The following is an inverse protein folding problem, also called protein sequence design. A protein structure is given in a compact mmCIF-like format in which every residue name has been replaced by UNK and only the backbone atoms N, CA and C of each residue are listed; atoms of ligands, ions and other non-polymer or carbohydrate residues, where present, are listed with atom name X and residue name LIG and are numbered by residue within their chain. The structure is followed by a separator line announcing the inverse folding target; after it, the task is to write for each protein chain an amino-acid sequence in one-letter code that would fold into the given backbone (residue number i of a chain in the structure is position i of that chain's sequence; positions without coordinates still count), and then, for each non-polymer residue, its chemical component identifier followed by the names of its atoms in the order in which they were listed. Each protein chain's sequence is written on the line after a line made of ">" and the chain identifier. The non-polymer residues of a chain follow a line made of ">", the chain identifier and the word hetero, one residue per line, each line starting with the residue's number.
data_IF_773128416754
#
_entry.id   IF_773128416754
#
_cell.length_a   1.000
_cell.length_b   1.000
_cell.length_c   1.000
_cell.angle_alpha   90.00
_cell.angle_beta   90.00
_cell.angle_gamma   90.00
#
_symmetry.space_group_name_H-M   'P 1'
#
loop_
_entity.id
_entity.type
_entity.pdbx_description
1 polymer ?
#
# COMPACT_ATOMS: atom_id res chain seq x y z
N UNK A 1 -4.15 -12.86 67.87
CA UNK A 1 -4.48 -12.97 66.57
C UNK A 1 -5.36 -11.48 65.87
N UNK A 2 -4.22 -10.68 64.91
CA UNK A 2 -5.02 -9.24 64.82
C UNK A 2 -5.70 -9.24 63.55
N UNK A 3 -6.56 -8.65 63.74
CA UNK A 3 -7.85 -8.41 63.12
C UNK A 3 -7.24 -7.52 61.46
N UNK A 4 -7.51 -7.79 60.44
CA UNK A 4 -7.24 -6.55 59.32
C UNK A 4 -8.81 -6.79 58.70
N UNK A 5 -9.31 -5.52 58.89
CA UNK A 5 -11.08 -6.00 57.70
C UNK A 5 -10.00 -4.79 56.91
N UNK A 6 -9.85 -5.67 55.41
CA UNK A 6 -9.76 -4.50 54.23
C UNK A 6 -11.02 -3.33 53.86
N UNK A 7 -11.59 -2.55 53.85
CA UNK A 7 -12.38 -1.82 53.33
C UNK A 7 -12.21 -1.46 52.06
N UNK A 8 -13.07 -2.31 50.99
CA UNK A 8 -12.92 -2.51 49.57
C UNK A 8 -13.84 -0.95 49.62
N UNK A 9 -13.05 0.02 48.85
CA UNK A 9 -13.62 1.31 48.15
C UNK A 9 -14.28 0.84 47.24
N UNK A 10 -15.36 0.66 46.78
CA UNK A 10 -15.91 0.40 45.49
C UNK A 10 -16.28 2.11 44.70
N UNK A 11 -15.47 2.38 43.81
CA UNK A 11 -15.24 3.69 43.10
C UNK A 11 -16.15 3.20 41.61
N UNK A 12 -17.80 3.39 42.10
CA UNK A 12 -18.50 3.68 40.88
C UNK A 12 -18.04 4.88 40.21
N UNK A 13 -16.99 4.67 38.75
CA UNK A 13 -17.00 5.29 37.69
C UNK A 13 -17.98 5.46 36.88
N UNK A 14 -18.91 6.69 37.34
CA UNK A 14 -20.18 7.11 36.34
C UNK A 14 -19.26 7.21 34.80
N UNK A 15 -18.99 5.97 34.06
CA UNK A 15 -18.58 6.31 33.01
C UNK A 15 -19.89 7.17 31.88
N UNK A 16 -20.51 8.46 31.90
CA UNK A 16 -21.13 8.77 30.85
C UNK A 16 -20.31 8.48 29.56
N UNK A 17 -20.34 7.81 28.60
CA UNK A 17 -20.17 7.45 27.36
C UNK A 17 -20.45 8.71 26.35
N UNK A 18 -19.56 9.78 26.80
CA UNK A 18 -19.47 10.81 25.55
C UNK A 18 -18.84 10.27 24.73
N UNK A 19 -19.69 10.46 23.38
CA UNK A 19 -19.12 9.71 21.72
C UNK A 19 -17.86 10.91 22.00
N UNK A 20 -17.05 10.61 20.66
CA UNK A 20 -15.92 11.10 20.26
C UNK A 20 -15.72 12.70 20.39
N UNK A 21 -15.00 13.37 20.98
CA UNK A 21 -14.59 14.88 20.90
C UNK A 21 -14.18 15.28 19.35
N UNK A 22 -15.51 16.14 18.74
CA UNK A 22 -14.58 16.46 17.54
C UNK A 22 -14.01 17.86 17.42
N UNK A 23 -13.09 18.36 17.33
CA UNK A 23 -12.32 19.94 16.69
C UNK A 23 -13.31 21.07 16.51
N UNK A 24 -13.61 21.83 17.03
CA UNK A 24 -14.19 23.37 16.17
C UNK A 24 -13.52 23.04 14.82
N UNK A 25 -12.22 23.18 14.41
CA UNK A 25 -11.59 23.30 13.29
C UNK A 25 -11.15 22.50 12.64
N UNK A 26 -11.52 21.10 12.83
CA UNK A 26 -11.72 19.86 12.07
C UNK A 26 -11.53 19.62 10.51
N UNK A 27 -10.67 19.02 9.90
CA UNK A 27 -10.52 18.77 8.64
C UNK A 27 -11.68 18.59 7.95
N UNK A 28 -11.87 18.40 6.56
CA UNK A 28 -12.94 17.54 5.92
C UNK A 28 -12.43 15.94 6.13
N UNK A 29 -11.47 15.39 6.32
CA UNK A 29 -11.33 14.42 6.52
C UNK A 29 -10.30 14.11 7.63
N UNK A 30 -10.22 13.15 8.54
CA UNK A 30 -9.42 12.47 9.58
C UNK A 30 -9.71 11.83 10.17
N UNK A 31 -8.80 10.58 10.66
CA UNK A 31 -8.75 9.67 12.18
C UNK A 31 -9.85 10.37 13.05
N UNK A 32 -10.47 9.63 13.76
CA UNK A 32 -10.92 10.18 15.05
C UNK A 32 -10.31 10.04 16.48
N UNK A 33 -9.92 11.18 16.79
CA UNK A 33 -9.05 11.85 17.78
C UNK A 33 -8.06 11.14 17.54
N UNK A 34 -6.69 10.80 18.38
CA UNK A 34 -5.08 10.53 18.49
C UNK A 34 -5.22 8.47 18.24
N UNK A 35 -6.31 8.05 17.61
CA UNK A 35 -6.52 6.43 17.77
C UNK A 35 -4.82 5.81 16.91
N UNK A 36 -4.99 6.59 16.02
CA UNK A 36 -3.65 6.88 14.30
C UNK A 36 -2.57 6.70 14.57
N UNK A 37 -2.38 7.94 15.35
CA UNK A 37 -1.34 8.23 16.06
C UNK A 37 -0.42 7.55 16.86
N UNK A 38 -1.42 7.38 18.33
CA UNK A 38 -1.22 6.24 18.99
C UNK A 38 -1.13 4.83 18.77
N UNK A 39 -1.24 4.39 17.43
CA UNK A 39 -0.77 3.00 16.96
C UNK A 39 0.23 3.15 16.33
N UNK A 40 0.52 4.29 15.85
CA UNK A 40 1.50 4.48 15.05
C UNK A 40 2.92 4.61 16.44
N UNK A 41 2.94 5.38 16.98
CA UNK A 41 3.95 4.97 18.61
C UNK A 41 4.00 4.30 18.75
N UNK A 42 2.74 2.89 18.93
CA UNK A 42 3.41 1.80 19.52
C UNK A 42 3.65 0.59 18.80
N UNK A 43 3.48 0.77 17.37
CA UNK A 43 4.79 0.24 16.26
C UNK A 43 5.87 0.55 16.03
N UNK A 44 6.11 1.98 16.28
CA UNK A 44 7.79 2.22 16.01
C UNK A 44 8.27 1.70 17.78
N UNK A 45 9.70 0.91 16.82
CA UNK A 45 11.02 0.52 17.91
C UNK A 45 10.99 1.08 18.93
N UNK A 46 11.30 0.44 20.25
CA UNK A 46 11.34 1.79 21.64
C UNK A 46 12.74 2.87 21.09
N UNK A 47 13.57 2.59 20.63
CA UNK A 47 15.05 3.30 20.44
C UNK A 47 14.84 3.36 18.62
N UNK A 48 13.64 4.04 18.09
CA UNK A 48 13.81 4.18 16.79
C UNK A 48 13.97 5.59 16.88
N UNK A 49 14.76 6.14 15.83
CA UNK A 49 15.06 7.93 15.99
C UNK A 49 14.66 7.88 14.70
N UNK A 50 15.08 7.32 13.72
CA UNK A 50 15.15 7.66 12.12
C UNK A 50 14.82 6.27 11.21
N UNK A 51 14.49 6.64 10.26
CA UNK A 51 14.90 5.63 9.44
C UNK A 51 16.34 4.86 9.12
N UNK A 52 16.47 3.71 8.59
CA UNK A 52 18.01 3.72 8.42
C UNK A 52 18.16 3.16 6.72
N UNK A 53 18.94 3.72 5.98
CA UNK A 53 19.29 3.76 5.08
C UNK A 53 20.20 2.65 4.62
N UNK A 54 20.84 2.08 5.78
CA UNK A 54 21.33 0.37 5.37
C UNK A 54 20.55 -0.35 5.10
N UNK A 55 19.15 -0.84 5.56
CA UNK A 55 18.15 -1.07 5.46
C UNK A 55 17.92 -1.76 4.00
N UNK A 56 18.35 -0.23 2.87
CA UNK A 56 18.12 -1.04 1.24
C UNK A 56 19.68 -1.48 1.28
N UNK A 57 20.88 -0.72 1.18
CA UNK A 57 22.00 -1.62 1.46
C UNK A 57 23.25 -1.27 2.14
N UNK A 58 24.38 -1.86 2.41
CA UNK A 58 25.42 -1.42 2.99
C UNK A 58 26.09 0.06 1.99
N UNK A 59 26.26 -0.23 1.06
CA UNK A 59 26.48 1.01 0.21
C UNK A 59 25.45 1.50 -0.24
N UNK A 60 24.48 2.99 0.42
CA UNK A 60 23.60 3.57 -0.27
C UNK A 60 23.39 4.03 -1.17
N UNK A 61 24.65 3.73 -2.20
CA UNK A 61 24.69 4.77 -3.72
C UNK A 61 23.72 3.50 -4.63
N UNK A 62 23.67 2.32 -4.03
CA UNK A 62 23.48 1.14 -5.04
C UNK A 62 21.56 1.63 -5.30
N UNK A 63 21.36 0.84 -6.54
CA UNK A 63 19.92 1.32 -7.30
C UNK A 63 19.32 0.09 -7.16
N UNK A 64 18.53 -0.62 -6.80
CA UNK A 64 17.66 -2.18 -7.02
C UNK A 64 17.74 -2.54 -8.17
N UNK A 65 17.17 -2.12 -9.72
CA UNK A 65 17.10 -2.85 -10.45
C UNK A 65 18.10 -2.48 -11.35
N UNK A 66 18.98 -1.28 -11.43
CA UNK A 66 19.99 -1.35 -11.54
C UNK A 66 21.55 -1.97 -11.41
N UNK A 67 21.63 -2.51 -10.10
CA UNK A 67 22.61 -2.71 -9.79
C UNK A 67 22.87 -3.71 -10.00
N UNK A 68 21.96 -5.21 -10.55
CA UNK A 68 21.92 -6.25 -10.86
C UNK A 68 23.16 -6.66 -12.40
N UNK A 69 22.86 -5.16 -13.33
CA UNK A 69 23.56 -4.93 -14.43
C UNK A 69 24.58 -4.07 -14.67
N UNK A 70 24.89 -3.26 -13.46
CA UNK A 70 26.36 -2.65 -13.27
C UNK A 70 27.29 -2.97 -12.32
N UNK A 71 26.70 -3.69 -11.41
CA UNK A 71 27.16 -4.01 -10.03
C UNK A 71 27.56 -5.98 -9.96
N UNK A 72 26.83 -6.25 -11.30
CA UNK A 72 26.79 -7.74 -11.85
C UNK A 72 25.47 -8.50 -10.68
N UNK A 73 25.06 -9.73 -11.48
CA UNK A 73 24.23 -10.43 -10.94
C UNK A 73 24.64 -11.64 -9.10
N UNK A 74 25.87 -11.61 -9.47
CA UNK A 74 26.67 -12.22 -8.37
C UNK A 74 27.05 -11.32 -7.33
N UNK A 75 26.51 -9.98 -7.55
CA UNK A 75 26.95 -9.02 -6.38
C UNK A 75 25.73 -7.92 -6.04
N UNK A 76 24.63 -8.37 -5.87
CA UNK A 76 23.43 -7.42 -5.67
C UNK A 76 23.29 -7.02 -3.61
N UNK A 77 23.40 -5.89 -3.20
CA UNK A 77 23.52 -5.36 -2.18
C UNK A 77 21.88 -5.35 -1.59
N UNK A 78 21.17 -4.61 -2.65
CA UNK A 78 19.44 -3.94 -2.61
C UNK A 78 18.45 -5.05 -2.87
N UNK A 79 18.27 -5.73 -1.46
CA UNK A 79 17.24 -6.94 -1.66
C UNK A 79 15.58 -6.78 -1.74
N UNK A 80 15.59 -5.32 -1.94
CA UNK A 80 14.36 -4.85 -2.06
C UNK A 80 13.89 -3.76 -2.40
N UNK A 81 12.93 -3.85 -3.61
CA UNK A 81 12.61 -2.22 -4.08
C UNK A 81 11.78 -1.15 -2.88
N UNK A 82 11.24 -1.81 -2.36
CA UNK A 82 10.91 -1.03 -1.15
C UNK A 82 11.37 -1.49 0.45
N UNK A 83 12.48 -1.42 1.00
CA UNK A 83 13.00 -1.98 2.14
C UNK A 83 11.78 -1.52 3.09
N UNK A 84 11.64 -2.35 4.34
CA UNK A 84 10.99 -2.12 5.48
C UNK A 84 11.74 -0.86 6.34
N UNK A 85 11.41 0.02 6.73
CA UNK A 85 11.38 1.04 7.86
C UNK A 85 11.50 0.27 9.50
N UNK A 86 10.33 -0.23 9.67
CA UNK A 86 9.96 -1.10 10.82
C UNK A 86 9.79 -2.96 10.03
N UNK A 87 10.76 -3.41 10.21
CA UNK A 87 10.85 -4.98 9.96
C UNK A 87 9.77 -5.50 10.56
N UNK A 88 9.01 -6.52 10.06
CA UNK A 88 8.14 -7.53 10.38
C UNK A 88 8.46 -8.73 11.04
N UNK A 89 7.85 -9.31 11.62
CA UNK A 89 8.36 -10.61 13.16
C UNK A 89 9.40 -11.66 12.42
N UNK A 90 9.33 -11.81 11.59
CA UNK A 90 10.69 -13.05 10.93
C UNK A 90 11.79 -12.36 10.35
N UNK A 91 13.03 -12.08 10.83
CA UNK A 91 14.21 -11.62 10.44
C UNK A 91 14.24 -11.79 9.18
N UNK A 92 14.23 -13.28 8.67
CA UNK A 92 14.79 -13.73 7.59
C UNK A 92 13.50 -13.13 5.74
N UNK A 93 12.52 -12.68 6.81
CA UNK A 93 11.74 -11.79 5.50
C UNK A 93 11.00 -10.69 5.92
N UNK A 94 11.97 -10.05 6.26
CA UNK A 94 11.36 -8.58 7.31
C UNK A 94 10.23 -7.96 6.39
N UNK A 95 10.16 -8.02 4.99
CA UNK A 95 8.49 -7.93 4.69
C UNK A 95 7.13 -8.64 4.85
N UNK A 96 7.40 -9.88 5.63
CA UNK A 96 6.14 -10.11 5.94
C UNK A 96 5.57 -9.74 7.11
N UNK A 97 4.88 -9.67 7.27
CA UNK A 97 3.92 -8.98 8.58
C UNK A 97 4.55 -7.48 9.53
N UNK A 98 4.96 -6.75 8.48
CA UNK A 98 4.95 -5.71 8.56
C UNK A 98 3.93 -4.91 9.49
N UNK A 99 4.23 -4.33 10.38
CA UNK A 99 3.77 -3.08 10.84
C UNK A 99 2.92 -1.77 9.82
N UNK A 100 1.56 -1.72 9.68
CA UNK A 100 1.75 -0.95 9.50
C UNK A 100 1.24 0.78 9.99
N UNK A 101 1.30 1.54 8.87
CA UNK A 101 1.49 3.06 9.49
C UNK A 101 0.15 3.54 9.10
N UNK A 102 -0.71 4.54 9.51
CA UNK A 102 -1.57 5.33 9.50
C UNK A 102 -0.76 7.00 8.64
N UNK A 103 -1.58 7.73 8.12
CA UNK A 103 -0.56 8.94 8.02
C UNK A 103 -2.43 10.03 7.66
N UNK A 104 -2.53 11.27 8.19
CA UNK A 104 -3.01 12.23 7.48
C UNK A 104 -2.78 13.20 6.54
N UNK A 105 -3.19 14.04 5.83
CA UNK A 105 -2.55 15.25 5.23
C UNK A 105 -3.22 15.86 3.82
N UNK A 106 -2.75 16.42 3.36
CA UNK A 106 -3.27 17.51 2.55
C UNK A 106 -2.54 16.84 1.06
N UNK A 107 -3.06 16.38 0.03
CA UNK A 107 -2.35 16.37 -1.33
C UNK A 107 -1.49 17.29 -1.95
N UNK A 108 -0.40 17.41 -2.48
CA UNK A 108 0.42 18.52 -3.16
C UNK A 108 0.23 17.92 -4.58
N UNK A 109 0.75 16.79 -4.90
CA UNK A 109 0.90 16.56 -6.44
C UNK A 109 0.23 15.03 -6.49
N UNK A 110 -0.32 15.21 -7.38
CA UNK A 110 -1.12 13.71 -8.04
C UNK A 110 -1.05 13.36 -9.20
N UNK A 111 -0.38 12.38 -10.16
CA UNK A 111 0.10 11.68 -11.24
C UNK A 111 0.05 10.14 -11.59
N UNK A 112 -0.28 9.34 -12.83
CA UNK A 112 -0.19 8.47 -12.74
C UNK A 112 0.99 8.37 -13.19
N UNK A 113 1.63 7.17 -12.79
CA UNK A 113 3.38 6.89 -13.08
C UNK A 113 3.38 6.72 -14.54
N UNK A 114 4.13 6.98 -15.27
CA UNK A 114 4.86 6.30 -17.07
C UNK A 114 6.01 5.31 -16.65
N UNK A 115 6.44 4.94 -15.66
CA UNK A 115 7.75 4.14 -15.59
C UNK A 115 7.53 3.16 -14.15
N UNK A 116 7.93 1.88 -14.27
CA UNK A 116 8.09 1.36 -12.64
C UNK A 116 8.89 0.10 -13.44
N UNK A 117 9.03 -0.96 -12.41
CA UNK A 117 9.60 -2.04 -12.07
C UNK A 117 8.44 -3.02 -12.29
N UNK A 118 8.00 -3.57 -13.39
CA UNK A 118 6.93 -4.31 -13.45
C UNK A 118 7.38 -5.42 -13.10
N UNK A 119 8.32 -6.34 -12.62
CA UNK A 119 8.36 -7.27 -11.97
C UNK A 119 7.67 -7.02 -10.53
N UNK A 120 7.44 -5.73 -9.78
CA UNK A 120 7.02 -5.69 -8.53
C UNK A 120 5.54 -5.22 -8.31
N UNK A 121 5.20 -4.50 -9.57
CA UNK A 121 3.66 -4.03 -9.75
C UNK A 121 2.96 -5.13 -10.89
N UNK A 122 2.57 -6.14 -10.23
CA UNK A 122 1.33 -6.75 -11.17
C UNK A 122 0.21 -6.08 -11.08
N UNK A 123 -0.13 -5.20 -10.55
CA UNK A 123 -1.71 -4.53 -10.99
C UNK A 123 -1.18 -3.09 -11.57
N UNK A 124 0.33 -3.20 -12.61
CA UNK A 124 0.65 -2.25 -13.42
C UNK A 124 1.39 -1.00 -12.58
N UNK A 125 1.60 0.01 -13.04
CA UNK A 125 2.01 1.42 -12.56
C UNK A 125 1.15 1.89 -11.77
N UNK A 126 1.75 3.00 -11.21
CA UNK A 126 1.47 3.81 -9.68
C UNK A 126 0.30 4.83 -10.16
N UNK A 127 -0.51 4.65 -9.36
CA UNK A 127 -1.43 6.07 -9.00
C UNK A 127 -0.39 7.04 -7.78
N UNK A 128 -0.05 8.25 -8.31
CA UNK A 128 1.16 8.56 -7.55
C UNK A 128 0.83 10.35 -6.28
N UNK A 129 0.78 9.91 -5.35
CA UNK A 129 0.53 11.00 -4.59
C UNK A 129 1.54 11.80 -3.54
N UNK A 130 1.72 12.77 -3.58
CA UNK A 130 3.01 13.49 -2.42
C UNK A 130 1.90 14.28 -1.78
N UNK A 131 1.49 13.47 -0.60
CA UNK A 131 1.07 13.77 0.91
C UNK A 131 1.59 14.99 1.41
N UNK A 132 1.35 16.13 2.18
CA UNK A 132 1.78 16.49 3.10
C UNK A 132 1.18 16.12 4.35
N UNK A 133 2.02 15.80 5.24
CA UNK A 133 1.15 14.85 6.62
C UNK A 133 0.79 16.59 7.43
N UNK A 134 -0.54 16.24 8.03
CA UNK A 134 -0.49 16.98 9.36
C UNK A 134 0.63 16.82 10.60
N UNK A 135 0.64 17.89 11.71
CA UNK A 135 2.06 17.48 12.06
C UNK A 135 1.77 16.53 13.14
N UNK A 136 0.81 15.87 13.58
CA UNK A 136 0.58 14.74 14.39
C UNK A 136 1.47 13.44 13.50
N UNK A 137 1.76 13.63 12.13
CA UNK A 137 2.36 12.11 11.21
C UNK A 137 3.53 12.72 10.70
N UNK A 138 4.07 13.86 10.74
CA UNK A 138 5.23 14.20 9.91
C UNK A 138 6.35 13.37 10.45
N UNK A 139 6.60 12.47 11.58
CA UNK A 139 7.64 11.90 11.91
C UNK A 139 7.64 10.64 10.36
N UNK A 140 6.49 10.26 9.82
CA UNK A 140 6.78 9.32 8.71
C UNK A 140 7.36 10.28 7.71
N UNK A 141 7.69 11.31 7.38
CA UNK A 141 8.25 11.91 6.46
C UNK A 141 10.17 11.74 6.65
N UNK A 142 10.99 10.90 5.57
CA UNK A 142 12.09 10.79 5.44
C UNK A 142 12.85 11.10 4.06
N UNK A 143 13.07 12.24 3.88
CA UNK A 143 13.73 12.62 2.58
C UNK A 143 15.02 13.44 2.86
N UNK A 144 16.06 12.35 2.15
CA UNK A 144 17.45 12.87 2.51
C UNK A 144 17.62 14.28 1.15
N UNK A 145 16.44 14.77 0.36
CA UNK A 145 16.43 15.77 -0.64
C UNK A 145 15.64 17.19 -0.50
N UNK A 146 15.22 17.00 1.08
CA UNK A 146 14.73 18.33 1.44
C UNK A 146 13.42 18.27 1.18
N UNK A 147 12.28 17.48 0.02
CA UNK A 147 11.00 17.08 0.21
C UNK A 147 10.00 17.37 1.96
N UNK A 148 8.89 18.13 1.81
CA UNK A 148 8.61 18.03 3.05
C UNK A 148 6.64 17.17 2.63
N UNK A 149 7.05 15.97 1.57
CA UNK A 149 5.96 15.28 1.52
C UNK A 149 6.40 13.94 1.85
N UNK A 150 5.37 12.90 1.87
CA UNK A 150 5.30 11.84 1.65
C UNK A 150 5.08 11.69 0.26
N UNK A 151 5.51 10.86 -0.14
CA UNK A 151 5.59 9.93 -1.56
C UNK A 151 4.69 8.43 -1.11
N UNK A 152 3.58 8.58 -2.15
CA UNK A 152 2.72 7.19 -1.64
C UNK A 152 2.30 6.91 -3.19
N UNK A 153 1.97 5.39 -3.21
CA UNK A 153 2.21 4.60 -4.77
C UNK A 153 1.03 3.83 -4.40
N UNK A 154 -0.02 3.81 -5.59
CA UNK A 154 -1.14 2.44 -5.71
C UNK A 154 -1.09 2.31 -6.48
N UNK A 155 -1.21 0.87 -6.99
CA UNK A 155 -1.00 0.49 -8.58
C UNK A 155 -2.13 0.54 -9.43
N UNK A 156 -2.57 1.49 -10.67
CA UNK A 156 -3.83 1.80 -11.11
C UNK A 156 -4.51 0.64 -11.20
N UNK A 157 -4.21 -0.40 -11.22
CA UNK A 157 -5.03 -1.57 -12.11
C UNK A 157 -5.90 -2.60 -10.20
N UNK A 158 -5.32 -1.61 -9.10
CA UNK A 158 -6.02 -2.28 -7.84
C UNK A 158 -6.68 -1.36 -7.41
N UNK A 159 -6.47 0.35 -8.01
CA UNK A 159 -7.33 1.33 -6.87
C UNK A 159 -8.47 1.51 -7.82
N UNK A 160 -9.73 1.31 -7.18
CA UNK A 160 -11.45 1.55 -7.59
C UNK A 160 -11.83 2.60 -8.10
N UNK A 161 -10.56 3.50 -8.78
CA UNK A 161 -11.32 5.31 -8.82
C UNK A 161 -12.53 4.96 -10.02
N UNK A 162 -12.39 4.20 -10.95
CA UNK A 162 -14.27 4.33 -11.50
C UNK A 162 -15.24 4.08 -10.73
N UNK A 163 -15.18 2.90 -9.76
CA UNK A 163 -16.51 2.92 -9.17
C UNK A 163 -16.96 3.47 -8.05
N UNK A 164 -15.79 4.29 -7.41
CA UNK A 164 -16.10 5.33 -6.88
C UNK A 164 -16.33 6.62 -7.20
N UNK A 165 -16.02 6.83 -8.50
CA UNK A 165 -16.24 8.12 -9.40
C UNK A 165 -15.70 9.24 -8.66
N UNK A 166 -13.84 9.19 -8.26
CA UNK A 166 -13.29 9.81 -7.58
C UNK A 166 -12.17 9.39 -8.01
N UNK A 167 -11.08 10.51 -8.39
CA UNK A 167 -9.76 10.02 -8.49
C UNK A 167 -9.16 11.19 -7.84
N UNK A 168 -8.03 10.87 -6.68
CA UNK A 168 -7.54 12.02 -5.94
C UNK A 168 -6.82 13.28 -7.24
N UNK A 169 -6.65 14.45 -6.43
CA UNK A 169 -6.15 15.53 -6.51
C UNK A 169 -5.62 16.51 -5.71
N UNK A 170 -4.79 17.09 -6.29
CA UNK A 170 -3.63 18.15 -5.55
C UNK A 170 -5.11 19.36 -4.72
N UNK A 171 -4.73 19.39 -3.58
CA UNK A 171 -5.34 19.83 -2.21
C UNK A 171 -6.63 19.00 -2.22
N UNK A 172 -6.70 17.95 -1.76
CA UNK A 172 -7.76 17.19 -1.81
C UNK A 172 -7.06 16.74 -0.16
N UNK A 173 -7.79 16.37 0.88
CA UNK A 173 -7.86 15.94 2.65
C UNK A 173 -7.50 14.60 1.63
N UNK A 174 -6.36 13.42 2.52
CA UNK A 174 -6.20 12.73 2.37
C UNK A 174 -5.84 11.76 3.63
N UNK A 175 -6.53 10.78 3.91
CA UNK A 175 -6.33 9.12 4.74
C UNK A 175 -5.31 8.24 4.23
N UNK A 176 -4.28 7.35 4.74
CA UNK A 176 -3.76 6.63 4.05
C UNK A 176 -3.53 5.55 5.03
N UNK A 177 -3.32 4.29 5.25
CA UNK A 177 -2.43 3.24 5.93
C UNK A 177 -2.21 2.43 5.34
N UNK A 178 -0.54 2.09 5.09
CA UNK A 178 -0.27 1.04 4.49
C UNK A 178 1.56 0.49 5.29
N UNK A 179 2.23 -0.05 4.56
CA UNK A 179 3.57 -0.14 4.97
C UNK A 179 4.13 1.18 4.27
N UNK A 180 5.39 0.97 5.66
CA UNK A 180 6.02 2.71 5.66
C UNK A 180 7.80 2.23 5.23
N UNK A 181 8.32 2.55 4.46
CA UNK A 181 9.30 2.15 3.84
C UNK A 181 10.23 2.89 3.18
N UNK A 182 11.78 2.32 3.25
CA UNK A 182 12.27 3.38 2.24
C UNK A 182 12.70 2.73 0.89
N UNK A 183 12.05 4.05 -0.45
CA UNK A 183 12.45 3.44 -1.38
C UNK A 183 13.96 3.32 -2.18
N UNK A 184 14.61 1.89 -2.05
CA UNK A 184 15.53 2.01 -2.53
C UNK A 184 15.78 1.46 -3.89
N UNK A 185 15.05 1.76 -5.15
CA UNK A 185 15.26 1.98 -6.08
C UNK A 185 15.37 3.59 -6.53
N UNK A 186 15.99 4.44 -6.09
CA UNK A 186 16.07 5.79 -5.98
C UNK A 186 17.16 6.75 -5.02
N UNK A 187 18.36 6.36 -5.01
CA UNK A 187 19.37 6.74 -4.02
C UNK A 187 19.58 8.79 -4.27
N UNK A 188 19.18 9.11 -3.50
CA UNK A 188 19.54 8.72 -2.12
C UNK A 188 17.97 8.79 -1.35
N UNK A 189 18.36 7.11 -0.66
CA UNK A 189 16.61 6.81 -0.56
C UNK A 189 15.94 7.52 0.76
N UNK A 190 14.64 7.39 -0.08
CA UNK A 190 13.35 8.68 0.63
C UNK A 190 12.43 7.61 1.59
N UNK A 191 11.54 7.59 2.23
CA UNK A 191 10.25 7.10 3.03
C UNK A 191 9.32 7.76 2.28
N UNK A 192 8.68 6.71 1.84
CA UNK A 192 7.18 6.27 0.95
C UNK A 192 6.45 5.56 1.90
N UNK A 193 5.01 5.41 1.68
CA UNK A 193 4.37 4.40 1.67
C UNK A 193 3.71 4.07 0.38
N UNK A 194 4.50 2.33 0.05
CA UNK A 194 3.97 1.19 -1.16
C UNK A 194 3.78 -0.04 -0.56
N UNK A 195 2.50 -0.16 -0.99
CA UNK A 195 1.59 0.31 -1.12
C UNK A 195 0.59 0.83 0.31
N UNK A 196 -0.38 1.49 -0.04
CA UNK A 196 -1.48 2.10 0.74
C UNK A 196 -2.40 1.07 0.87
N UNK A 197 -2.50 0.43 2.00
CA UNK A 197 -3.19 -0.59 1.98
C UNK A 197 -4.68 -0.30 2.91
N UNK A 198 -5.21 1.37 3.14
CA UNK A 198 -6.12 1.64 3.10
C UNK A 198 -6.26 3.01 2.02
N UNK A 199 -6.80 3.58 1.74
CA UNK A 199 -6.66 4.94 1.67
C UNK A 199 -8.59 5.46 1.67
N UNK A 200 -8.24 6.80 1.70
CA UNK A 200 -9.63 7.89 1.75
C UNK A 200 -9.27 9.02 1.44
N UNK A 201 -9.78 10.04 0.29
CA UNK A 201 -9.69 10.83 -0.42
C UNK A 201 -10.93 11.78 0.11
N UNK A 202 -10.65 13.25 0.15
CA UNK A 202 -12.19 13.91 0.09
C UNK A 202 -11.49 15.63 -0.15
N UNK A 203 -12.91 15.99 -0.61
CA UNK A 203 -12.92 17.80 -1.26
C UNK A 203 -14.23 18.05 -0.66
N UNK A 204 -14.33 19.43 -0.79
CA UNK A 204 -15.23 20.39 -0.70
C UNK A 204 -15.82 20.50 -2.30
N UNK A 205 -17.32 20.02 -2.44
CA UNK A 205 -17.58 19.62 -3.36
C UNK A 205 -18.25 21.57 -3.97
N UNK A 206 -18.19 21.63 -2.69
CA UNK A 206 -19.15 23.16 -2.75
C UNK A 206 -19.08 23.92 -1.02
N UNK A 207 -19.24 24.99 -0.79
CA UNK A 207 -18.92 25.93 -0.23
C UNK A 207 -19.93 25.30 1.66
N UNK A 208 -20.75 24.17 1.03
CA UNK A 208 -21.41 23.49 2.04
C UNK A 208 -21.52 21.77 2.56
N UNK A 209 -20.75 21.31 0.94
CA UNK A 209 -20.47 19.86 0.86
C UNK A 209 -19.25 19.33 0.77
N UNK A 210 -19.16 17.90 1.52
CA UNK A 210 -17.98 17.62 1.18
C UNK A 210 -18.37 16.21 0.46
N UNK A 211 -17.46 16.07 -0.11
CA UNK A 211 -17.53 14.34 -0.80
C UNK A 211 -16.49 13.62 -0.37
N UNK A 212 -16.32 12.15 0.18
CA UNK A 212 -14.96 11.62 0.22
C UNK A 212 -15.45 9.72 0.30
N UNK A 213 -14.45 9.81 -0.83
CA UNK A 213 -14.23 8.16 -1.03
C UNK A 213 -13.02 7.52 -0.37
N UNK A 214 -13.33 6.08 -0.09
CA UNK A 214 -12.54 5.35 0.68
C UNK A 214 -12.45 3.97 0.04
N UNK A 215 -11.26 3.40 0.01
CA UNK A 215 -11.03 2.14 -0.32
C UNK A 215 -10.59 1.04 0.55
N UNK A 216 -10.50 0.06 1.00
CA UNK A 216 -9.14 -0.49 1.39
C UNK A 216 -8.40 -1.89 0.16
N UNK A 217 -7.42 -1.80 0.24
CA UNK A 217 -6.84 -2.82 -1.06
C UNK A 217 -6.52 -4.08 -1.12
N UNK A 218 -7.27 -4.83 -2.07
CA UNK A 218 -7.11 -6.64 -0.94
C UNK A 218 -6.06 -7.16 -1.23
N UNK A 219 -4.93 -7.03 -2.05
CA UNK A 219 -3.73 -7.42 -2.09
C UNK A 219 -2.78 -6.49 -2.46
N UNK A 220 -1.83 -7.08 -1.91
CA UNK A 220 -0.15 -6.37 -1.98
C UNK A 220 0.81 -7.50 -2.15
N UNK A 221 2.20 -7.00 -3.05
CA UNK A 221 2.79 -7.71 -3.59
C UNK A 221 3.97 -7.89 -1.96
N UNK A 222 4.58 -9.01 -1.49
CA UNK A 222 5.28 -8.99 -0.08
C UNK A 222 6.33 -8.60 -0.31
N UNK A 223 7.43 -8.36 -1.98
CA UNK A 223 8.58 -7.99 -2.28
C UNK A 223 9.23 -9.73 -1.72
N UNK A 224 8.99 -10.57 -2.04
CA UNK A 224 9.42 -12.06 -1.80
C UNK A 224 8.45 -12.40 -3.64
N UNK A 225 9.38 -13.39 -4.00
CA UNK A 225 9.66 -13.62 -5.62
C UNK A 225 9.77 -15.44 -5.23
N UNK A 226 9.14 -16.04 -6.58
CA UNK A 226 9.38 -17.84 -6.33
C UNK A 226 9.17 -17.93 -8.30
N UNK A 227 9.41 -18.90 -8.30
CA UNK A 227 9.52 -19.85 -9.66
C UNK A 227 8.08 -20.65 -9.74
N UNK A 228 7.44 -20.71 -8.57
CA UNK A 228 6.12 -21.32 -8.81
C UNK A 228 4.82 -20.55 -8.53
N UNK A 229 4.50 -20.03 -10.05
CA UNK A 229 3.09 -19.30 -10.20
C UNK A 229 1.95 -19.46 -9.42
N UNK A 230 1.65 -21.25 -9.04
CA UNK A 230 0.53 -21.34 -7.93
C UNK A 230 0.82 -21.06 -6.59
N UNK A 231 1.84 -21.17 -6.03
CA UNK A 231 2.57 -20.39 -4.46
C UNK A 231 2.60 -19.02 -4.65
N UNK A 232 2.79 -18.30 -5.79
CA UNK A 232 2.79 -16.64 -5.83
C UNK A 232 1.10 -16.37 -5.68
N UNK A 233 -0.12 -17.27 -5.64
CA UNK A 233 -1.52 -16.48 -5.82
C UNK A 233 -2.28 -17.38 -4.77
N UNK A 234 -1.12 -18.33 -3.67
CA UNK A 234 -2.04 -19.17 -2.84
C UNK A 234 -2.39 -18.46 -1.33
N UNK A 235 -3.21 -17.64 -1.80
CA UNK A 235 -3.11 -16.41 -0.46
C UNK A 235 -3.43 -17.21 1.22
N UNK A 236 -4.09 -18.27 1.25
CA UNK A 236 -4.41 -19.28 2.50
C UNK A 236 -3.27 -19.80 3.01
N UNK A 237 -2.45 -20.65 2.06
CA UNK A 237 -0.95 -20.82 2.77
C UNK A 237 -0.18 -20.41 2.95
N UNK A 238 0.47 -19.91 4.03
CA UNK A 238 1.28 -19.45 5.07
C UNK A 238 2.75 -20.45 4.93
N UNK A 239 2.70 -21.39 4.30
CA UNK A 239 4.26 -21.86 4.30
C UNK A 239 5.02 -21.98 3.11
N UNK A 240 3.74 -21.06 1.90
CA UNK A 240 4.46 -21.06 0.60
C UNK A 240 5.71 -20.45 0.97
N UNK A 241 5.72 -19.10 1.43
CA UNK A 241 7.16 -18.46 1.74
C UNK A 241 8.23 -18.87 2.21
N UNK A 242 8.04 -20.53 2.38
CA UNK A 242 9.78 -20.46 2.96
C UNK A 242 10.77 -20.80 1.67
N UNK A 243 10.33 -21.22 0.57
CA UNK A 243 11.55 -21.16 -0.53
C UNK A 243 11.32 -20.10 -1.32
N UNK A 244 11.08 -18.59 -1.01
CA UNK A 244 10.80 -17.17 -1.78
C UNK A 244 11.82 -16.51 -1.35
N UNK A 245 12.47 -15.63 -2.53
CA UNK A 245 13.55 -14.98 -1.98
C UNK A 245 13.12 -13.73 -2.26
N UNK A 246 13.59 -12.53 -2.19
CA UNK A 246 13.93 -11.48 -2.86
C UNK A 246 14.11 -10.98 -4.28
N UNK A 247 13.98 -9.92 -4.81
CA UNK A 247 13.55 -9.93 -6.19
C UNK A 247 15.09 -10.22 -6.57
N UNK A 248 16.46 -9.87 -6.39
CA UNK A 248 17.34 -9.38 -7.09
C UNK A 248 18.24 -11.22 -6.49
N UNK A 249 17.66 -11.79 -5.73
CA UNK A 249 18.22 -13.30 -5.52
C UNK A 249 17.27 -14.28 -6.59
N UNK A 250 15.64 -13.72 -6.57
CA UNK A 250 14.76 -15.22 -7.73
C UNK A 250 14.82 -14.54 -8.93
N UNK A 251 15.85 -13.70 -9.71
CA UNK A 251 15.79 -13.07 -10.93
C UNK A 251 17.27 -13.87 -11.24
N UNK A 252 18.34 -13.98 -10.09
CA UNK A 252 19.81 -14.94 -10.18
C UNK A 252 19.34 -16.63 -10.81
N UNK A 253 18.46 -17.25 -9.95
CA UNK A 253 17.79 -18.43 -10.04
C UNK A 253 17.34 -18.14 -11.22
N UNK A 254 16.23 -17.14 -11.61
CA UNK A 254 15.28 -17.54 -12.47
C UNK A 254 16.34 -17.48 -13.91
N UNK A 255 17.07 -16.42 -14.44
CA UNK A 255 18.00 -16.85 -15.34
C UNK A 255 18.98 -18.12 -15.43
N UNK A 256 19.20 -18.27 -14.11
CA UNK A 256 19.89 -19.61 -14.45
C UNK A 256 19.41 -20.66 -14.78
N UNK A 257 17.97 -20.61 -14.10
CA UNK A 257 17.45 -21.82 -14.29
C UNK A 257 16.69 -21.92 -15.83
N UNK A 258 16.54 -20.86 -16.52
CA UNK A 258 16.07 -20.55 -18.06
C UNK A 258 17.22 -21.04 -18.61
N UNK A 259 18.19 -20.89 -18.44
CA UNK A 259 19.47 -21.00 -19.51
C UNK A 259 19.66 -23.13 -19.04
N UNK A 260 19.94 -23.27 -17.82
CA UNK A 260 20.23 -24.53 -17.75
C UNK A 260 19.04 -25.57 -18.39
N UNK A 261 17.81 -25.33 -18.13
CA UNK A 261 16.89 -25.93 -18.15
C UNK A 261 15.83 -25.74 -19.78
N UNK A 262 16.39 -24.62 -20.81
CA UNK A 262 15.95 -24.40 -21.47
C UNK A 262 14.91 -24.26 -21.62
N UNK A 263 14.23 -23.47 -20.81
CA UNK A 263 12.94 -22.75 -20.85
C UNK A 263 13.16 -21.21 -22.03
N UNK A 264 11.46 -21.04 -22.49
CA UNK A 264 11.43 -20.33 -23.39
C UNK A 264 11.50 -18.79 -22.61
N UNK A 265 11.35 -18.54 -21.85
CA UNK A 265 11.11 -17.30 -20.84
C UNK A 265 11.71 -17.15 -19.65
N UNK A 266 12.11 -16.19 -19.15
CA UNK A 266 12.60 -15.63 -17.37
C UNK A 266 11.75 -15.97 -17.27
N UNK A 267 11.15 -16.23 -16.11
CA UNK A 267 10.12 -16.04 -15.10
C UNK A 267 9.93 -15.67 -13.62
N UNK A 268 9.40 -14.95 -13.04
CA UNK A 268 9.71 -14.53 -11.88
C UNK A 268 8.03 -13.92 -11.13
N UNK A 269 7.91 -14.76 -10.03
CA UNK A 269 6.34 -14.48 -9.67
C UNK A 269 6.16 -13.81 -7.94
N UNK A 270 5.65 -12.50 -8.46
CA UNK A 270 5.73 -11.72 -6.99
C UNK A 270 4.38 -12.18 -6.03
N UNK A 271 5.27 -12.87 -5.05
CA UNK A 271 4.46 -13.67 -3.82
C UNK A 271 3.22 -12.37 -3.11
N UNK A 272 2.02 -12.56 -3.61
CA UNK A 272 0.68 -11.43 -3.07
C UNK A 272 0.36 -11.94 -1.84
N UNK A 273 0.00 -10.82 -1.28
CA UNK A 273 -0.74 -11.16 0.27
C UNK A 273 -1.86 -10.61 0.59
N UNK A 274 -2.82 -11.09 1.12
CA UNK A 274 -4.65 -10.87 1.27
C UNK A 274 -4.11 -9.59 2.28
N UNK A 275 -5.21 -8.77 1.67
CA UNK A 275 -4.80 -7.37 3.24
C UNK A 275 -5.84 -7.64 4.18
N UNK A 276 -5.42 -7.08 5.30
CA UNK A 276 -6.08 -7.31 6.82
C UNK A 276 -5.67 -6.19 7.41
N UNK A 277 -7.40 -5.62 8.38
CA UNK A 277 -7.00 -4.74 9.16
C UNK A 277 -7.97 -4.98 10.27
N UNK A 278 -7.47 -4.43 11.98
CA UNK A 278 -8.16 -4.54 12.78
C UNK A 278 -9.49 -3.60 12.81
N UNK A 279 -9.22 -2.41 13.07
CA UNK A 279 -9.85 -1.22 12.76
C UNK A 279 -9.22 0.20 12.27
N UNK A 280 -10.63 0.79 11.45
CA UNK A 280 -10.50 1.71 10.56
C UNK A 280 -11.39 2.90 11.50
N UNK A 281 -11.00 3.96 11.64
CA UNK A 281 -12.04 5.04 12.79
C UNK A 281 -11.89 6.35 12.10
N UNK A 282 -12.85 7.18 10.89
CA UNK A 282 -12.28 8.19 10.76
C UNK A 282 -13.51 9.04 10.90
N UNK A 283 -13.74 10.50 9.98
CA UNK A 283 -14.18 11.35 10.17
C UNK A 283 -14.42 11.85 8.89
N UNK A 284 -15.59 12.35 8.15
CA UNK A 284 -16.20 13.35 6.92
C UNK A 284 -17.19 14.27 7.66
N UNK A 285 -16.28 15.89 7.68
CA UNK A 285 -16.91 16.58 7.65
C UNK A 285 -17.12 17.78 6.61
N UNK A 286 -18.64 18.31 7.16
CA UNK A 286 -19.23 19.68 6.34
C UNK A 286 -18.22 20.51 6.14
N UNK A 287 -18.30 21.59 5.04
CA UNK A 287 -17.43 22.78 5.20
C UNK A 287 -17.03 23.20 5.72
N UNK A 288 -16.08 23.98 6.93
CA UNK A 288 -16.14 25.45 7.71
C UNK A 288 -16.20 26.51 6.41
N UNK A 289 -16.86 27.75 7.25
CA UNK A 289 -17.98 27.45 8.79
C UNK A 289 -18.99 27.31 8.64
N UNK A 290 -19.93 26.95 9.95
CA UNK A 290 -21.14 26.16 9.83
C UNK A 290 -21.90 27.16 9.70
N UNK A 291 -23.13 27.37 9.19
CA UNK A 291 -24.18 28.31 8.69
C UNK A 291 -24.59 28.10 9.69
N UNK A 292 -25.36 29.50 10.02
CA UNK A 292 -25.90 30.03 11.34
C UNK A 292 -27.59 29.36 11.02
N UNK A 293 -27.86 28.56 12.00
CA UNK A 293 -29.44 27.75 11.91
C UNK A 293 -29.05 26.24 11.00
N UNK A 294 -27.68 25.97 10.67
CA UNK A 294 -27.58 24.74 9.80
C UNK A 294 -27.79 23.67 10.38
N UNK A 295 -28.12 22.19 9.93
CA UNK A 295 -28.40 20.78 10.44
C UNK A 295 -27.23 20.51 9.17
N UNK A 296 -26.86 19.01 10.10
CA UNK A 296 -25.99 18.61 8.86
C UNK A 296 -27.07 17.55 7.77
N UNK A 297 -26.92 17.26 6.88
CA UNK A 297 -27.33 16.42 5.79
C UNK A 297 -26.44 15.15 5.24
N UNK A 298 -26.50 14.22 5.12
CA UNK A 298 -25.73 13.03 4.76
C UNK A 298 -25.92 12.07 4.23
N UNK A 299 -25.49 11.57 3.31
CA UNK A 299 -26.07 10.48 2.86
C UNK A 299 -24.42 9.38 2.42
N UNK A 300 -23.98 7.82 2.68
CA UNK A 300 -23.08 6.85 2.33
C UNK A 300 -23.29 5.80 1.75
N UNK A 301 -22.69 5.35 0.98
CA UNK A 301 -22.47 3.64 0.48
C UNK A 301 -21.21 3.18 0.58
N UNK A 302 -21.26 2.21 1.33
CA UNK A 302 -20.41 0.94 1.12
C UNK A 302 -20.36 0.04 0.55
N UNK A 303 -19.77 -0.73 0.49
CA UNK A 303 -19.48 -2.38 -0.13
C UNK A 303 -18.70 -2.97 0.70
N UNK A 304 -18.89 -4.07 1.10
CA UNK A 304 -18.14 -4.82 2.63
C UNK A 304 -18.14 -6.23 1.83
N UNK A 305 -17.01 -6.94 2.56
CA UNK A 305 -16.80 -8.43 2.29
C UNK A 305 -17.56 -9.40 3.07
N UNK A 306 -18.15 -10.31 3.27
CA UNK A 306 -17.90 -11.14 4.68
C UNK A 306 -16.95 -11.13 5.65
N UNK A 307 -17.64 -11.20 6.81
CA UNK A 307 -16.37 -10.73 7.94
C UNK A 307 -15.41 -9.19 8.06
N UNK A 308 -16.57 -8.14 7.02
CA UNK A 308 -15.96 -7.11 7.23
C UNK A 308 -17.23 -6.23 7.43
N UNK A 309 -17.17 -5.78 8.70
CA UNK A 309 -18.23 -5.09 9.50
C UNK A 309 -18.18 -3.51 9.02
N UNK A 310 -18.97 -2.42 8.96
CA UNK A 310 -19.02 -1.29 9.07
C UNK A 310 -20.10 -0.33 9.25
N UNK A 311 -20.04 0.64 9.91
CA UNK A 311 -20.98 1.55 11.23
C UNK A 311 -20.37 2.83 10.54
N UNK A 312 -21.46 3.74 10.36
CA UNK A 312 -21.37 5.10 9.66
C UNK A 312 -22.56 6.09 11.07
N UNK A 313 -21.96 6.95 11.19
CA UNK A 313 -22.92 7.50 12.12
C UNK A 313 -22.92 9.09 12.01
N UNK A 314 -24.36 9.56 11.82
CA UNK A 314 -23.80 11.01 12.34
C UNK A 314 -23.87 11.22 13.22
N UNK A 315 -22.70 12.66 13.10
CA UNK A 315 -22.40 13.30 14.47
C UNK A 315 -22.97 15.13 14.40
N UNK A 316 -24.03 15.26 14.58
CA UNK A 316 -25.41 16.38 13.82
C UNK A 316 -24.34 17.84 15.01
N UNK A 317 -23.72 17.42 15.86
CA UNK A 317 -23.63 18.95 16.76
C UNK A 317 -22.09 18.91 15.72
N UNK A 318 -21.29 18.42 15.51
CA UNK A 318 -19.87 18.83 14.81
C UNK A 318 -20.30 18.64 13.10
N UNK A 319 -21.55 18.16 12.67
CA UNK A 319 -21.54 18.60 11.15
C UNK A 319 -20.59 17.02 10.24
N UNK A 320 -20.54 16.35 10.88
CA UNK A 320 -19.85 14.72 10.52
C UNK A 320 -20.55 13.39 10.25
N UNK A 321 -19.82 12.79 9.70
CA UNK A 321 -20.06 11.23 9.35
C UNK A 321 -19.02 10.16 10.10
N UNK A 322 -19.06 9.85 11.46
CA UNK A 322 -18.03 8.48 11.63
C UNK A 322 -18.14 7.52 11.25
N UNK A 323 -16.65 7.18 10.00
CA UNK A 323 -17.29 5.59 9.84
C UNK A 323 -16.13 4.74 10.67
N UNK A 324 -16.94 3.64 10.93
CA UNK A 324 -16.17 2.60 11.59
C UNK A 324 -15.78 1.32 10.68
N UNK A 325 -15.17 0.73 10.25
CA UNK A 325 -14.41 -0.66 10.02
C UNK A 325 -13.83 -1.91 10.88
N UNK A 326 -14.14 -2.85 10.75
CA UNK A 326 -13.52 -3.74 11.51
C UNK A 326 -13.60 -5.21 10.55
N UNK A 327 -12.42 -5.56 10.39
CA UNK A 327 -12.35 -6.88 10.25
C UNK A 327 -12.30 -8.54 11.23
N UNK A 328 -12.70 -9.09 10.89
CA UNK A 328 -12.96 -10.40 12.06
C UNK A 328 -12.52 -11.61 11.37
N UNK A 329 -12.38 -12.91 11.93
CA UNK A 329 -11.97 -14.05 11.68
C UNK A 329 -12.37 -15.01 10.44
N UNK A 330 -13.74 -14.51 10.00
CA UNK A 330 -14.93 -14.92 9.30
C UNK A 330 -14.29 -14.09 7.71
N UNK A 331 -13.37 -13.51 7.79
CA UNK A 331 -13.39 -12.52 6.12
C UNK A 331 -12.40 -13.78 5.53
N UNK A 332 -12.96 -13.62 4.19
CA UNK A 332 -11.67 -14.71 3.41
C UNK A 332 -11.44 -13.66 1.79
N UNK A 333 -10.39 -13.36 1.78
CA UNK A 333 -10.06 -13.01 0.52
C UNK A 333 -10.51 -13.50 -0.93
N UNK A 334 -10.92 -12.53 -1.78
CA UNK A 334 -11.35 -13.43 -3.15
C UNK A 334 -9.73 -14.44 -3.17
N UNK A 335 -9.96 -15.07 -4.46
CA UNK A 335 -9.20 -15.89 -4.88
C UNK A 335 -8.34 -14.84 -5.98
N UNK A 336 -7.42 -15.01 -5.97
CA UNK A 336 -6.50 -14.52 -6.93
C UNK A 336 -6.25 -14.99 -8.02
N UNK A 337 -6.28 -15.12 -9.69
CA UNK A 337 -6.11 -15.97 -10.37
C UNK A 337 -4.63 -15.51 -11.26
N UNK A 338 -3.97 -16.58 -11.30
CA UNK A 338 -2.62 -15.88 -12.06
C UNK A 338 -2.92 -15.45 -13.35
N UNK A 339 -2.01 -14.33 -13.29
CA UNK A 339 -1.86 -14.05 -14.97
C UNK A 339 -0.68 -13.17 -14.85
N UNK A 340 -0.31 -13.41 -16.43
CA UNK A 340 1.37 -13.02 -16.52
C UNK A 340 1.32 -12.02 -17.91
N UNK A 341 2.03 -11.35 -18.20
CA UNK A 341 2.32 -10.76 -19.30
C UNK A 341 3.81 -10.24 -19.65
N UNK A 342 4.34 -10.53 -21.36
CA UNK A 342 5.48 -10.14 -21.58
C UNK A 342 6.50 -9.02 -21.13
N UNK A 343 7.66 -8.74 -20.06
CA UNK A 343 8.28 -7.94 -19.81
C UNK A 343 9.48 -7.56 -21.38
N UNK A 344 9.02 -6.91 -22.39
CA UNK A 344 9.83 -6.89 -23.16
C UNK A 344 11.29 -6.19 -23.32
N UNK A 345 12.23 -6.63 -23.87
CA UNK A 345 13.75 -6.20 -23.40
C UNK A 345 14.03 -5.01 -23.47
N UNK A 346 13.34 -4.09 -24.10
CA UNK A 346 13.52 -2.82 -24.35
C UNK A 346 12.69 -2.06 -23.15
N UNK A 347 11.53 -2.44 -22.81
CA UNK A 347 11.21 -2.25 -21.51
C UNK A 347 11.94 -2.29 -20.14
N UNK A 348 12.42 -3.28 -20.06
CA UNK A 348 13.55 -3.55 -19.26
C UNK A 348 14.34 -2.87 -19.18
N UNK A 349 15.21 -2.53 -20.52
CA UNK A 349 16.33 -1.60 -20.51
C UNK A 349 16.03 -0.61 -19.93
N UNK A 350 14.62 -0.09 -20.58
CA UNK A 350 14.36 1.80 -20.76
C UNK A 350 14.17 1.62 -18.70
N UNK A 351 13.48 0.84 -18.21
CA UNK A 351 13.44 0.93 -16.89
C UNK A 351 14.77 0.99 -15.85
N UNK A 352 15.67 0.05 -16.40
CA UNK A 352 17.07 -0.04 -15.50
C UNK A 352 17.91 1.40 -15.81
N UNK A 353 17.36 1.27 -17.13
CA UNK A 353 18.45 2.55 -17.52
C UNK A 353 17.97 3.96 -16.97
N UNK A 354 16.61 4.45 -16.32
CA UNK A 354 15.92 5.53 -16.18
C UNK A 354 16.51 5.76 -14.53
N UNK A 355 16.69 4.27 -13.74
CA UNK A 355 16.92 4.53 -12.07
C UNK A 355 18.57 4.58 -12.67
N UNK A 356 19.12 4.02 -13.25
CA UNK A 356 20.77 4.15 -13.20
C UNK A 356 21.21 5.58 -14.00
N UNK A 357 20.25 6.61 -14.20
CA UNK A 357 20.84 7.81 -14.98
C UNK A 357 21.84 7.68 -16.43
N UNK A 358 21.92 6.39 -16.63
CA UNK A 358 22.47 5.71 -17.96
C UNK A 358 22.32 4.69 -19.27
N UNK A 359 22.33 4.83 -20.50
CA UNK A 359 21.86 3.57 -20.61
C UNK A 359 22.26 2.23 -20.51
N UNK A 360 21.76 1.28 -20.68
CA UNK A 360 21.88 -0.18 -20.56
C UNK A 360 21.29 -0.79 -21.60
N UNK A 361 21.63 -2.18 -22.06
CA UNK A 361 21.20 -3.12 -22.44
C UNK A 361 21.28 -4.47 -21.92
N UNK A 362 19.98 -4.61 -20.91
CA UNK A 362 19.51 -5.49 -19.52
C UNK A 362 19.82 -7.00 -20.38
N UNK A 363 19.43 -6.93 -21.28
CA UNK A 363 19.56 -8.71 -22.21
C UNK A 363 21.37 -8.90 -22.42
N UNK A 364 22.10 -7.90 -23.17
CA UNK A 364 23.43 -7.87 -23.35
C UNK A 364 23.91 -7.87 -21.56
N UNK A 365 23.25 -7.23 -21.00
CA UNK A 365 24.41 -7.41 -19.75
C UNK A 365 24.27 -8.50 -18.79
N UNK A 366 23.00 -9.43 -18.99
CA UNK A 366 23.02 -10.66 -18.70
C UNK A 366 24.01 -12.04 -19.42
N UNK A 367 23.78 -11.69 -20.91
CA UNK A 367 24.74 -12.73 -21.55
C UNK A 367 26.34 -12.92 -21.35
N UNK A 368 26.44 -11.53 -21.24
CA UNK A 368 28.02 -10.84 -20.94
C UNK A 368 28.33 -11.61 -19.42
N UNK A 369 27.50 -11.40 -18.31
CA UNK A 369 27.52 -11.82 -17.03
C UNK A 369 27.73 -13.10 -16.80
N UNK A 370 26.76 -13.86 -17.60
CA UNK A 370 27.29 -15.36 -17.77
C UNK A 370 28.47 -15.96 -18.75
N UNK A 371 28.09 -15.67 -19.40
CA UNK A 371 29.85 -15.54 -20.64
C UNK A 371 31.14 -15.64 -19.45
N UNK A 372 31.37 -14.63 -18.50
CA UNK A 372 32.23 -14.13 -17.80
C UNK A 372 32.24 -15.73 -16.66
N UNK A 373 30.77 -16.09 -16.05
CA UNK A 373 31.08 -18.12 -15.74
C UNK A 373 31.42 -18.90 -16.58
N UNK A 374 31.53 -18.79 -17.81
CA UNK A 374 32.03 -19.96 -18.45
C UNK A 374 30.69 -20.23 -19.18
N UNK A 375 29.42 -19.79 -19.18
CA UNK A 375 28.32 -20.65 -19.60
C UNK A 375 28.17 -19.24 -20.98
N UNK A 376 28.31 -19.67 -21.81
CA UNK A 376 27.91 -19.18 -23.56
C UNK A 376 26.38 -19.17 -23.39
N UNK A 377 25.21 -18.43 -22.92
CA UNK A 377 24.24 -18.32 -23.36
C UNK A 377 23.68 -17.33 -24.06
N UNK A 378 23.92 -16.93 -25.01
CA UNK A 378 24.26 -16.36 -26.08
C UNK A 378 22.97 -16.85 -27.19
N UNK A 379 22.40 -18.38 -26.88
CA UNK A 379 21.92 -19.00 -28.13
C UNK A 379 20.63 -19.12 -27.28
N UNK A 380 20.80 -19.08 -25.81
CA UNK A 380 19.62 -19.76 -25.08
C UNK A 380 18.04 -18.85 -25.38
N UNK A 381 17.18 -20.15 -25.75
CA UNK A 381 15.52 -19.28 -25.91
C UNK A 381 15.66 -18.01 -24.95
N UNK A 382 15.39 -18.30 -24.02
CA UNK A 382 15.34 -17.13 -22.70
C UNK A 382 15.60 -15.82 -23.31
N UNK A 383 16.79 -16.05 -23.60
CA UNK A 383 17.61 -14.50 -23.70
C UNK A 383 17.86 -14.48 -25.48
N UNK A 384 16.64 -14.67 -26.30
CA UNK A 384 16.15 -14.50 -27.05
C UNK A 384 15.44 -13.19 -27.45
N UNK A 385 15.56 -12.38 -28.43
CA UNK A 385 14.61 -11.03 -28.18
C UNK A 385 13.08 -10.84 -28.36
N UNK A 386 12.32 -11.79 -29.42
CA UNK A 386 11.32 -12.46 -29.29
C UNK A 386 10.52 -13.43 -27.76
N UNK A 387 11.55 -13.41 -26.97
CA UNK A 387 11.30 -14.64 -25.99
C UNK A 387 11.41 -13.52 -24.71
N UNK A 388 11.27 -12.32 -24.55
CA UNK A 388 11.05 -11.69 -23.44
C UNK A 388 10.79 -12.18 -21.99
N UNK A 389 11.50 -12.12 -20.97
CA UNK A 389 11.02 -12.35 -19.75
C UNK A 389 9.29 -12.16 -19.23
N UNK A 390 8.65 -12.69 -18.56
CA UNK A 390 7.22 -12.82 -18.33
C UNK A 390 7.08 -12.72 -16.51
N UNK A 391 6.36 -12.41 -16.18
CA UNK A 391 6.17 -11.05 -15.22
C UNK A 391 4.53 -11.08 -14.62
N UNK A 392 4.48 -11.11 -13.75
CA UNK A 392 2.73 -11.31 -13.29
C UNK A 392 2.47 -9.87 -13.08
N UNK A 393 1.01 -9.62 -13.93
CA UNK A 393 0.05 -8.94 -15.02
C UNK A 393 -1.32 -8.95 -14.30
N UNK A 394 -2.09 -8.54 -13.64
CA UNK A 394 -3.57 -8.88 -13.25
C UNK A 394 -3.95 -7.37 -13.82
N UNK A 395 -5.07 -8.05 -14.24
CA UNK A 395 -6.54 -7.41 -14.80
C UNK A 395 -7.03 -6.26 -13.54
N UNK A 396 -7.32 -5.02 -14.40
CA UNK A 396 -8.14 -4.35 -13.23
C UNK A 396 -8.91 -4.89 -12.60
N UNK A 397 -9.27 -4.73 -10.91
CA UNK A 397 -10.11 -5.25 -10.21
C UNK A 397 -11.42 -4.97 -10.63
N UNK A 398 -12.71 -5.85 -10.27
CA UNK A 398 -13.66 -5.64 -10.54
C UNK A 398 -14.41 -5.41 -9.49
N UNK A 399 -15.27 -4.81 -9.65
CA UNK A 399 -16.33 -3.97 -8.48
C UNK A 399 -17.73 -4.06 -9.13
N UNK A 400 -18.39 -4.11 -7.82
CA UNK A 400 -19.75 -3.85 -8.42
C UNK A 400 -20.47 -2.03 -8.55
N UNK A 401 -21.49 -1.62 -8.99
CA UNK A 401 -21.89 -0.84 -9.36
C UNK A 401 -22.69 -0.44 -8.31
N UNK A 402 -22.93 1.42 -8.68
CA UNK A 402 -23.08 2.18 -7.30
C UNK A 402 -22.61 2.46 -6.32
N UNK A 403 -21.14 2.48 -6.28
CA UNK A 403 -20.54 2.76 -5.04
C UNK A 403 -19.86 4.33 -4.85
N UNK A 404 -20.44 4.94 -6.05
CA UNK A 404 -20.49 6.58 -6.06
C UNK A 404 -21.48 6.91 -5.99
N UNK A 405 -22.82 5.96 -5.87
CA UNK A 405 -24.33 6.57 -5.08
C UNK A 405 -24.47 7.54 -4.29
N UNK A 406 -24.84 8.40 -4.28
CA UNK A 406 -25.55 9.20 -2.47
C UNK A 406 -26.65 8.86 -1.97
N UNK A 407 -27.53 7.47 -2.64
CA UNK A 407 -28.38 6.91 -2.35
C UNK A 407 -28.52 5.46 -2.53
N UNK A 408 -29.12 4.65 -2.28
CA UNK A 408 -29.77 5.01 -0.60
C UNK A 408 -28.54 4.64 0.26
N UNK A 409 -28.78 5.62 1.33
CA UNK A 409 -27.84 5.48 2.28
C UNK A 409 -27.26 3.69 2.96
N UNK A 410 -26.78 3.36 2.93
CA UNK A 410 -26.87 1.64 3.21
C UNK A 410 -25.40 1.21 3.16
N UNK A 411 -25.18 0.16 3.71
CA UNK A 411 -23.98 -0.65 3.75
C UNK A 411 -24.00 -2.19 2.79
N UNK A 412 -23.84 -2.53 2.02
CA UNK A 412 -23.95 -3.49 1.31
C UNK A 412 -22.87 -4.30 1.67
N UNK A 413 -23.84 -5.23 2.78
CA UNK A 413 -22.49 -6.43 3.35
C UNK A 413 -22.78 -7.87 2.43
N UNK A 414 -21.77 -8.30 2.70
CA UNK A 414 -21.55 -10.45 2.03
C UNK A 414 -21.65 -9.87 0.68
N UNK A 415 -20.74 -9.10 0.24
CA UNK A 415 -20.51 -8.73 -1.61
C UNK A 415 -19.56 -9.31 -1.91
N UNK A 416 -19.28 -11.08 -1.35
CA UNK A 416 -18.09 -11.72 -1.87
C UNK A 416 -17.49 -11.90 -3.52
N UNK A 417 -18.14 -11.37 -3.88
CA UNK A 417 -18.14 -11.75 -5.76
C UNK A 417 -17.53 -10.43 -6.43
N UNK A 418 -16.47 -9.36 -5.33
CA UNK A 418 -15.84 -8.34 -5.41
C UNK A 418 -14.50 -8.55 -4.66
N UNK A 419 -13.29 -8.21 -5.23
CA UNK A 419 -12.17 -8.61 -3.87
C UNK A 419 -11.77 -7.96 -2.93
N UNK A 420 -12.52 -6.15 -2.78
CA UNK A 420 -11.92 -5.56 -1.92
C UNK A 420 -12.80 -5.52 -0.56
N UNK A 421 -12.08 -5.78 0.53
CA UNK A 421 -12.37 -5.71 1.70
C UNK A 421 -13.61 -4.54 2.08
N UNK A 422 -13.78 -3.43 1.50
CA UNK A 422 -14.20 -2.03 1.49
C UNK A 422 -14.19 -1.69 0.94
N UNK A 423 -15.07 -0.78 0.29
CA UNK A 423 -14.77 0.96 -0.56
C UNK A 423 -16.25 1.17 -0.58
N UNK A 424 -16.50 2.49 -0.84
CA UNK A 424 -17.06 3.58 -0.76
C UNK A 424 -17.02 4.74 -0.74
N UNK A 425 -18.20 5.43 -0.89
CA UNK A 425 -18.32 7.08 -0.63
C UNK A 425 -19.37 7.47 0.77
N UNK A 426 -18.62 8.75 1.08
CA UNK A 426 -19.61 9.87 2.03
C UNK A 426 -19.34 11.07 1.62
N UNK A 427 -21.15 11.49 1.44
CA UNK A 427 -21.63 13.15 1.26
C UNK A 427 -21.74 13.06 2.29
N UNK A 428 -21.51 14.46 3.11
CA UNK A 428 -21.80 15.15 4.37
C UNK A 428 -21.86 17.13 3.61
N UNK A 429 -22.82 17.27 4.00
CA UNK A 429 -23.61 18.67 3.87
C UNK A 429 -24.12 19.91 4.65
N UNK A 430 -23.80 20.90 5.04
CA UNK A 430 -24.68 22.16 5.94
C UNK A 430 -26.11 22.09 5.02
N UNK A 431 -27.19 21.90 5.82
CA UNK A 431 -28.78 22.10 5.22
C UNK A 431 -29.72 23.02 5.98
#
# INVERSE_FOLDING_TARGET
>A
MKCIACVAVVLCGCSSAGGPVVPADRPLLSFTGTSATDANKAALPKAFTRPDEHNCAADTTRIYLGELFVNGLDNPEVSWHWAPIVSGAQPAQPTLGQPEFSVAGTLRGVDDSGDDVLADHPFGLDVDADLEPDPGYAFIQFDTRTSTTLHTEVETRIFPRTALGYAPAANDRALMRGVWVLDCGHPPYGAEMHPPTFTAYSRAADAKTTIAAAAVMPYRSTLLFTQDAGAAVALDNTARYGTAKPFALAMVDAVQNAVLLNQDHITTHAMMTANRFDKLDFLVCAPLPKPAGASVDASWRFTARTGVKVIATKLDASGCVRVEASMDATYKPMALTYADAPWSWQALSDSASSQLGQSIDVRQAIIDALKTRGLDASSAPSLQIDHPPRVDAYAALQTRPGADQDSPVQIVTGADDQPYPLYGRVRVSWK
#
